data_IF_230500133595
#
_entry.id   IF_230500133595
#
_cell.length_a   1.000
_cell.length_b   1.000
_cell.length_c   1.000
_cell.angle_alpha   90.00
_cell.angle_beta   90.00
_cell.angle_gamma   90.00
#
_symmetry.space_group_name_H-M   'P 1'
#
loop_
_entity.id
_entity.type
_entity.pdbx_description
1 polymer ?
#
# COMPACT_ATOMS: atom_id res chain seq x y z
N UNK A 1 8.90 -30.51 -10.17
CA UNK A 1 8.88 -28.89 -9.85
C UNK A 1 10.92 -28.46 -8.97
N UNK A 2 10.90 -26.90 -9.42
CA UNK A 2 12.11 -26.73 -8.84
C UNK A 2 12.05 -26.15 -7.38
N UNK A 3 11.86 -26.85 -6.04
CA UNK A 3 11.69 -26.89 -5.16
C UNK A 3 12.92 -25.89 -4.49
N UNK A 4 12.42 -24.23 -4.60
CA UNK A 4 13.30 -22.84 -4.08
C UNK A 4 13.32 -23.35 -2.58
N UNK A 5 14.44 -23.69 -2.04
CA UNK A 5 14.34 -23.44 -0.53
C UNK A 5 14.57 -21.78 -0.30
N UNK A 6 13.30 -21.36 0.29
CA UNK A 6 13.08 -19.92 1.21
C UNK A 6 14.70 -20.27 2.19
N UNK A 7 15.14 -18.99 2.18
CA UNK A 7 15.94 -18.52 3.48
C UNK A 7 14.84 -18.17 4.80
N UNK A 8 15.16 -19.07 5.92
CA UNK A 8 14.57 -18.72 6.98
C UNK A 8 14.32 -17.58 7.70
N UNK A 9 15.36 -16.76 7.31
CA UNK A 9 15.58 -15.36 7.66
C UNK A 9 14.55 -14.32 6.90
N UNK A 10 14.19 -14.66 5.37
CA UNK A 10 13.26 -14.32 4.45
C UNK A 10 11.89 -14.32 5.06
N UNK A 11 11.63 -16.13 5.73
CA UNK A 11 10.41 -16.17 6.25
C UNK A 11 9.77 -15.42 7.78
N UNK A 12 10.77 -15.15 8.32
CA UNK A 12 10.91 -14.85 9.60
C UNK A 12 10.65 -13.04 9.55
N UNK A 13 11.55 -12.64 8.54
CA UNK A 13 11.25 -11.00 8.34
C UNK A 13 9.63 -10.69 7.36
N UNK A 14 8.82 -11.67 6.71
CA UNK A 14 7.76 -11.68 5.95
C UNK A 14 6.47 -11.66 7.43
N UNK A 15 7.27 -12.73 8.42
CA UNK A 15 6.15 -13.38 9.20
C UNK A 15 6.05 -11.82 10.15
N UNK A 16 7.28 -11.10 11.01
CA UNK A 16 7.03 -9.99 11.36
C UNK A 16 6.18 -8.72 11.03
N UNK A 17 6.84 -8.67 9.36
CA UNK A 17 5.84 -7.69 8.57
C UNK A 17 4.23 -7.89 8.59
N UNK A 18 3.70 -9.59 8.62
CA UNK A 18 2.37 -9.97 8.91
C UNK A 18 1.97 -9.27 10.22
N UNK A 19 2.89 -9.81 10.82
CA UNK A 19 2.44 -9.46 12.79
C UNK A 19 2.49 -7.91 13.31
N UNK A 20 3.75 -7.35 12.37
CA UNK A 20 2.88 -5.79 12.43
C UNK A 20 2.10 -5.29 11.60
N UNK A 21 1.49 -5.57 10.56
CA UNK A 21 0.08 -4.55 10.01
C UNK A 21 -0.57 -5.75 10.87
N UNK A 22 -0.96 -6.56 11.54
CA UNK A 22 -1.87 -7.10 12.19
C UNK A 22 -2.43 -5.88 13.75
N UNK A 23 -1.12 -5.44 14.41
CA UNK A 23 -0.45 -4.88 15.00
C UNK A 23 -1.53 -3.62 14.94
N UNK A 24 -0.83 -2.79 13.71
CA UNK A 24 -1.24 -2.15 13.30
C UNK A 24 -3.40 -1.79 12.90
N UNK A 25 -3.55 -2.60 12.67
CA UNK A 25 -4.74 -3.15 12.25
C UNK A 25 -5.81 -2.85 13.50
N UNK A 26 -5.29 -3.53 14.89
CA UNK A 26 -6.11 -3.60 15.63
C UNK A 26 -5.81 -2.50 16.33
N UNK A 27 -4.31 -1.65 16.51
CA UNK A 27 -4.63 -0.39 16.64
C UNK A 27 -5.35 0.53 16.45
N UNK A 28 -5.75 0.68 15.07
CA UNK A 28 -6.50 1.58 14.21
C UNK A 28 -8.26 1.47 14.76
N UNK A 29 -8.54 -0.36 14.98
CA UNK A 29 -9.81 -0.36 15.80
C UNK A 29 -9.94 0.22 17.33
N UNK A 30 -8.93 0.39 17.93
CA UNK A 30 -8.63 1.05 19.47
C UNK A 30 -8.48 0.35 20.39
N UNK A 31 -8.49 -1.15 19.78
CA UNK A 31 -7.74 -2.21 20.36
C UNK A 31 -6.40 -1.98 21.15
N UNK A 32 -6.00 -2.69 22.20
CA UNK A 32 -4.88 -3.00 22.52
C UNK A 32 -4.15 -4.82 21.98
N UNK A 33 -3.01 -4.41 21.82
CA UNK A 33 -2.19 -6.16 21.41
C UNK A 33 -2.60 -6.98 22.42
N UNK A 34 -2.95 -6.42 23.76
CA UNK A 34 -2.84 -7.92 25.08
C UNK A 34 -4.35 -8.04 25.19
N UNK A 35 -5.10 -7.05 24.69
CA UNK A 35 -6.88 -7.08 25.01
C UNK A 35 -6.80 -7.95 23.03
N UNK A 36 -6.37 -8.03 22.03
CA UNK A 36 -6.69 -8.68 20.82
C UNK A 36 -6.37 -9.57 21.23
N UNK A 37 -5.02 -10.44 21.50
CA UNK A 37 -4.23 -11.72 22.14
C UNK A 37 -5.44 -12.23 23.25
N UNK A 38 -6.06 -11.55 23.85
CA UNK A 38 -6.99 -12.11 25.06
C UNK A 38 -8.40 -12.44 24.49
N UNK A 39 -8.55 -11.75 23.32
CA UNK A 39 -9.78 -11.90 23.10
C UNK A 39 -9.91 -13.01 22.24
N UNK A 40 -8.88 -12.85 21.22
CA UNK A 40 -8.61 -14.23 20.22
C UNK A 40 -8.04 -15.84 21.43
N UNK A 41 -7.84 -15.86 22.41
CA UNK A 41 -6.93 -16.92 23.10
C UNK A 41 -6.43 -17.45 22.31
N UNK A 42 -5.63 -16.55 21.73
CA UNK A 42 -3.91 -17.11 21.31
C UNK A 42 -2.71 -16.18 21.92
N UNK A 43 -1.46 -16.96 21.66
CA UNK A 43 -0.31 -16.29 22.45
C UNK A 43 0.10 -15.57 20.46
N UNK A 44 0.82 -14.55 20.74
CA UNK A 44 1.62 -14.27 19.69
C UNK A 44 2.46 -14.80 18.99
N UNK A 45 2.80 -15.93 19.28
CA UNK A 45 3.68 -17.47 19.00
C UNK A 45 3.04 -18.18 18.46
N UNK A 46 1.18 -18.43 18.95
CA UNK A 46 0.43 -18.95 17.92
C UNK A 46 0.12 -18.65 16.90
N UNK A 47 -0.59 -17.24 16.77
CA UNK A 47 -0.19 -16.74 15.34
C UNK A 47 1.09 -16.35 14.70
N UNK A 48 1.77 -16.83 14.71
CA UNK A 48 3.14 -16.42 14.19
C UNK A 48 3.33 -17.94 13.74
N UNK A 49 3.19 -18.87 14.72
CA UNK A 49 3.11 -20.62 14.26
C UNK A 49 1.84 -20.70 12.56
N UNK A 50 0.45 -20.06 12.60
CA UNK A 50 -0.26 -19.95 12.17
C UNK A 50 -0.47 -19.40 10.80
N UNK A 51 0.85 -17.96 10.65
CA UNK A 51 0.76 -17.51 9.79
C UNK A 51 2.24 -17.77 8.67
N UNK A 52 3.11 -18.77 9.63
CA UNK A 52 4.16 -18.89 8.91
C UNK A 52 3.83 -19.90 7.55
N UNK A 53 2.82 -20.80 7.08
CA UNK A 53 2.78 -21.06 5.84
C UNK A 53 2.52 -19.98 4.79
N UNK A 54 2.03 -18.83 5.23
CA UNK A 54 1.58 -17.36 4.56
C UNK A 54 2.77 -16.86 4.23
N UNK A 55 3.78 -16.92 5.57
CA UNK A 55 5.19 -15.82 5.10
C UNK A 55 6.35 -16.88 4.44
N UNK A 56 5.79 -18.08 4.44
CA UNK A 56 7.17 -19.11 3.39
C UNK A 56 6.78 -18.61 2.22
N UNK A 57 4.72 -18.70 1.60
CA UNK A 57 4.88 -18.17 0.40
C UNK A 57 5.06 -17.25 -0.13
N UNK A 58 4.80 -15.75 0.73
CA UNK A 58 4.95 -14.71 0.27
C UNK A 58 6.56 -14.10 0.09
N UNK A 59 7.55 -14.75 1.01
CA UNK A 59 9.36 -14.91 0.83
C UNK A 59 9.90 -15.80 -0.71
N UNK A 60 9.06 -16.83 -0.63
CA UNK A 60 9.30 -17.13 -1.93
C UNK A 60 8.81 -16.63 -3.14
N UNK A 61 7.43 -15.76 -3.10
CA UNK A 61 7.33 -14.91 -4.39
C UNK A 61 8.16 -13.67 -4.18
N UNK A 62 8.61 -13.18 -3.08
CA UNK A 62 9.58 -11.99 -3.38
C UNK A 62 10.86 -12.74 -3.97
N UNK A 63 11.43 -13.75 -3.50
CA UNK A 63 12.81 -14.75 -4.46
C UNK A 63 12.49 -14.18 -5.67
N UNK A 64 11.29 -15.07 -6.33
CA UNK A 64 10.95 -15.07 -7.44
C UNK A 64 10.88 -13.53 -7.96
N UNK A 65 10.39 -12.72 -7.73
CA UNK A 65 10.59 -10.94 -7.70
C UNK A 65 12.28 -10.68 -7.55
N UNK A 66 12.86 -10.96 -7.02
CA UNK A 66 14.18 -10.64 -7.13
C UNK A 66 15.28 -11.26 -8.12
N UNK A 67 14.62 -12.21 -8.40
CA UNK A 67 14.91 -13.54 -9.61
C UNK A 67 14.67 -12.68 -10.92
N UNK A 68 13.89 -12.35 -11.01
CA UNK A 68 13.34 -11.61 -12.12
C UNK A 68 13.67 -9.69 -12.41
N UNK A 69 13.39 -9.42 -10.98
CA UNK A 69 14.21 -7.87 -11.44
C UNK A 69 15.84 -7.64 -11.95
N UNK A 70 16.26 -8.92 -11.20
CA UNK A 70 18.14 -9.59 -11.88
C UNK A 70 18.39 -9.70 -13.11
N UNK A 71 17.02 -10.17 -13.83
CA UNK A 71 16.92 -10.79 -15.03
C UNK A 71 16.72 -9.32 -16.14
N UNK A 72 15.78 -8.93 -15.59
CA UNK A 72 15.32 -7.44 -16.18
C UNK A 72 16.06 -6.17 -15.79
N UNK A 73 17.03 -6.44 -15.44
CA UNK A 73 17.85 -5.28 -15.03
C UNK A 73 17.73 -3.62 -14.13
N UNK A 74 16.24 -4.18 -13.28
CA UNK A 74 15.85 -3.35 -12.84
C UNK A 74 16.31 -3.10 -11.43
N UNK A 75 17.01 -1.43 -11.20
CA UNK A 75 17.90 -1.04 -10.77
C UNK A 75 16.28 0.19 -9.79
N UNK A 76 17.03 0.58 -8.57
CA UNK A 76 16.63 1.48 -7.97
C UNK A 76 18.03 2.63 -7.79
N UNK A 77 17.63 3.96 -8.19
CA UNK A 77 18.42 5.20 -8.46
C UNK A 77 18.24 5.95 -6.63
N UNK A 78 19.63 6.51 -6.62
CA UNK A 78 18.93 7.03 -5.14
C UNK A 78 18.53 8.35 -5.14
N UNK A 79 17.55 8.56 -6.14
CA UNK A 79 17.03 9.92 -6.19
C UNK A 79 15.68 9.55 -6.46
N UNK A 80 15.26 8.05 -6.89
CA UNK A 80 14.08 7.56 -6.60
C UNK A 80 13.75 6.71 -5.01
N UNK A 81 15.18 6.31 -4.06
CA UNK A 81 14.77 6.13 -2.89
C UNK A 81 15.06 7.25 -2.06
N UNK A 82 15.13 8.51 -2.33
CA UNK A 82 15.43 9.76 -1.47
C UNK A 82 13.86 10.33 -1.33
N UNK A 83 13.01 9.98 -2.72
CA UNK A 83 11.91 10.76 -3.05
C UNK A 83 11.12 9.86 -2.42
N UNK A 84 11.29 8.32 -2.64
CA UNK A 84 10.04 7.43 -2.00
C UNK A 84 10.15 7.71 -0.51
N UNK A 85 11.47 7.77 0.57
CA UNK A 85 11.61 7.98 1.78
C UNK A 85 11.43 9.28 2.06
N UNK A 86 10.78 10.69 1.29
CA UNK A 86 10.10 11.83 1.95
C UNK A 86 8.91 11.69 1.86
N UNK A 87 8.33 10.77 0.81
CA UNK A 87 7.07 10.69 0.81
C UNK A 87 6.60 9.42 1.79
N UNK A 88 7.09 8.60 2.48
CA UNK A 88 7.21 7.50 3.54
C UNK A 88 6.23 8.54 4.61
N UNK A 89 5.31 7.63 5.16
CA UNK A 89 4.64 8.30 6.48
C UNK A 89 5.51 8.24 7.57
N UNK A 90 7.01 7.12 7.37
CA UNK A 90 7.84 7.15 8.87
C UNK A 90 8.45 8.50 8.29
N UNK A 91 8.99 9.47 7.45
CA UNK A 91 9.67 10.69 7.28
C UNK A 91 8.92 11.10 8.39
N UNK A 92 7.27 11.57 8.30
CA UNK A 92 6.41 12.72 9.73
C UNK A 92 6.77 12.14 10.82
N UNK A 93 6.88 10.95 11.41
CA UNK A 93 7.17 10.38 12.55
C UNK A 93 8.18 10.20 12.95
N UNK A 94 9.24 9.74 11.89
CA UNK A 94 10.64 9.75 12.84
C UNK A 94 11.84 9.84 11.67
N UNK A 95 11.72 10.72 11.14
CA UNK A 95 12.75 11.24 10.33
C UNK A 95 14.24 10.56 10.47
N UNK A 96 14.77 10.59 11.73
CA UNK A 96 16.02 9.72 12.05
C UNK A 96 16.19 8.44 11.39
N UNK A 97 14.48 7.44 11.66
CA UNK A 97 14.73 6.24 11.29
C UNK A 97 14.94 6.42 9.75
N UNK A 98 15.24 6.98 9.14
CA UNK A 98 15.05 6.89 7.48
C UNK A 98 17.25 6.51 7.37
N UNK A 99 17.52 7.22 8.33
CA UNK A 99 19.13 6.94 8.28
C UNK A 99 19.55 5.83 8.40
N UNK A 100 18.95 4.68 8.71
CA UNK A 100 18.94 3.49 9.08
C UNK A 100 19.02 2.58 7.77
N UNK A 101 20.39 2.01 7.74
CA UNK A 101 21.00 1.45 6.32
C UNK A 101 19.99 -0.13 5.90
N UNK A 102 19.37 -0.36 7.56
CA UNK A 102 18.23 -1.08 7.23
C UNK A 102 17.04 -1.13 6.76
N UNK A 103 16.27 0.33 7.51
CA UNK A 103 14.86 0.49 6.64
C UNK A 103 15.17 1.08 5.04
N UNK A 104 16.54 1.74 4.97
CA UNK A 104 16.93 2.54 2.98
C UNK A 104 16.71 1.05 2.51
N UNK A 105 17.42 -0.43 2.98
CA UNK A 105 17.68 -1.63 2.66
C UNK A 105 16.46 -2.20 2.11
N UNK A 106 15.05 -2.27 2.95
CA UNK A 106 13.54 -2.40 2.52
C UNK A 106 12.56 -1.49 2.03
N UNK A 107 13.53 -0.16 2.24
CA UNK A 107 13.05 0.47 0.98
C UNK A 107 12.95 0.65 -0.46
N UNK A 108 15.02 0.29 -0.57
CA UNK A 108 14.73 0.22 -1.79
C UNK A 108 14.42 -1.25 -2.23
N UNK A 109 14.55 -2.22 -1.38
CA UNK A 109 13.64 -3.53 -1.90
C UNK A 109 12.04 -3.12 -2.25
N UNK A 110 11.16 -2.52 -1.22
CA UNK A 110 10.34 -2.28 -2.09
C UNK A 110 10.18 -1.42 -3.15
N UNK A 111 10.36 -0.69 -3.80
CA UNK A 111 10.78 0.19 -4.55
C UNK A 111 10.92 -0.70 -6.07
N UNK A 112 11.60 -1.51 -5.70
CA UNK A 112 12.58 -2.30 -6.36
C UNK A 112 11.30 -3.72 -6.99
N UNK A 113 10.39 -4.34 -5.97
CA UNK A 113 9.37 -4.96 -6.45
C UNK A 113 8.02 -4.53 -7.18
N UNK A 114 7.93 -3.38 -6.64
CA UNK A 114 6.83 -2.56 -7.62
C UNK A 114 7.08 -2.27 -9.20
N UNK A 115 8.31 -1.84 -9.47
CA UNK A 115 8.86 -1.63 -10.78
C UNK A 115 8.80 -3.11 -10.96
N UNK A 116 9.18 -4.28 -10.37
CA UNK A 116 8.93 -5.30 -11.13
C UNK A 116 7.56 -5.74 -11.46
N UNK A 117 7.02 -5.77 -10.85
CA UNK A 117 5.43 -6.18 -10.87
C UNK A 117 5.23 -5.20 -12.28
N UNK A 118 5.01 -3.84 -11.74
CA UNK A 118 4.53 -3.05 -13.34
C UNK A 118 5.10 -3.44 -14.40
N UNK A 119 6.48 -3.53 -14.45
CA UNK A 119 6.78 -4.12 -15.57
C UNK A 119 6.38 -5.20 -15.82
N UNK A 120 5.98 -6.81 -15.33
CA UNK A 120 5.37 -7.54 -15.81
C UNK A 120 3.74 -7.37 -16.00
N UNK A 121 3.11 -6.64 -15.49
CA UNK A 121 1.57 -6.58 -15.88
C UNK A 121 1.75 -5.31 -17.05
N UNK A 122 2.71 -4.73 -17.70
CA UNK A 122 2.46 -4.05 -18.76
C UNK A 122 2.25 -2.44 -18.41
N UNK A 123 2.77 -2.09 -17.24
CA UNK A 123 2.59 -0.95 -16.57
C UNK A 123 3.88 0.12 -16.36
N UNK A 124 5.20 -0.09 -16.97
CA UNK A 124 6.12 0.47 -17.30
C UNK A 124 6.61 1.79 -17.27
N UNK A 125 5.42 2.42 -17.77
CA UNK A 125 5.38 3.80 -18.12
C UNK A 125 3.80 3.92 -18.47
N UNK A 126 3.85 5.17 -18.29
CA UNK A 126 2.20 6.46 -17.96
C UNK A 126 1.82 5.74 -19.15
N UNK A 127 2.13 5.98 -20.68
CA UNK A 127 1.47 5.56 -21.41
C UNK A 127 0.97 3.91 -21.55
N UNK A 128 1.39 3.39 -21.32
CA UNK A 128 0.90 1.44 -20.68
C UNK A 128 0.04 1.74 -19.50
N UNK A 129 -0.09 2.54 -18.67
CA UNK A 129 -0.85 2.99 -17.88
C UNK A 129 -1.89 3.15 -18.39
N UNK A 130 -1.80 4.19 -18.86
CA UNK A 130 -3.41 4.80 -19.31
C UNK A 130 -3.98 4.08 -20.78
N UNK A 131 -2.93 3.09 -21.42
CA UNK A 131 -3.84 1.50 -21.99
C UNK A 131 -4.38 1.46 -21.35
N UNK A 132 -3.69 0.86 -20.30
CA UNK A 132 -4.51 -0.36 -19.73
C UNK A 132 -5.99 0.02 -18.53
N UNK A 133 -6.03 1.39 -18.43
CA UNK A 133 -6.57 2.44 -18.06
C UNK A 133 -8.52 2.49 -18.76
N UNK A 134 -7.41 2.49 -20.08
CA UNK A 134 -8.60 2.49 -21.27
C UNK A 134 -9.29 1.04 -21.47
N UNK A 135 -8.38 0.23 -21.59
CA UNK A 135 -9.13 -1.43 -21.82
C UNK A 135 -10.01 -1.45 -20.83
N UNK A 136 -9.74 -0.85 -19.27
CA UNK A 136 -10.55 -1.80 -17.92
C UNK A 136 -11.48 -0.34 -17.93
N UNK A 137 -11.64 0.63 -18.90
CA UNK A 137 -12.83 1.05 -19.32
C UNK A 137 -12.97 2.67 -18.56
N UNK A 138 -11.77 3.05 -17.64
CA UNK A 138 -11.43 4.11 -17.10
C UNK A 138 -11.10 5.48 -17.75
N UNK A 139 -11.22 6.35 -17.46
CA UNK A 139 -10.65 7.75 -17.43
C UNK A 139 -9.45 7.95 -17.42
N UNK A 140 -8.53 8.42 -18.64
CA UNK A 140 -6.82 8.79 -18.78
C UNK A 140 -6.67 9.48 -17.54
N UNK A 141 -6.66 9.23 -16.54
CA UNK A 141 -5.88 10.31 -15.09
C UNK A 141 -4.77 9.98 -14.90
N UNK A 142 -3.87 10.95 -15.27
CA UNK A 142 -2.38 10.73 -14.86
C UNK A 142 -1.98 10.93 -13.40
N UNK A 143 -1.71 9.73 -12.23
CA UNK A 143 -1.81 9.44 -11.29
C UNK A 143 -0.54 10.12 -11.06
N UNK A 144 0.75 10.40 -11.78
CA UNK A 144 2.35 10.31 -11.61
C UNK A 144 2.86 11.61 -12.00
N UNK A 145 1.99 12.48 -12.53
CA UNK A 145 2.77 14.05 -12.21
C UNK A 145 3.52 14.63 -12.64
N UNK A 146 3.08 14.75 -13.62
CA UNK A 146 3.89 16.25 -14.57
C UNK A 146 2.98 17.29 -14.45
N UNK A 147 2.83 18.46 -14.30
CA UNK A 147 2.20 19.76 -14.76
C UNK A 147 2.83 21.07 -15.13
N UNK A 148 2.74 21.42 -16.71
CA UNK A 148 1.43 22.43 -16.22
C UNK A 148 0.25 22.20 -17.33
N UNK A 149 -0.77 23.00 -17.39
CA UNK A 149 -1.57 24.52 -17.87
C UNK A 149 -2.53 23.70 -19.18
N UNK A 150 -3.56 23.41 -18.61
CA UNK A 150 -4.66 24.37 -19.29
C UNK A 150 -5.85 24.47 -18.08
N UNK A 151 -6.34 25.19 -17.44
CA UNK A 151 -7.28 25.44 -16.75
C UNK A 151 -8.79 25.33 -17.86
N UNK A 152 -9.30 24.43 -17.82
CA UNK A 152 -10.88 23.38 -18.16
C UNK A 152 -11.37 23.38 -16.88
N UNK A 153 -12.60 24.44 -16.26
CA UNK A 153 -13.29 24.39 -14.92
C UNK A 153 -13.56 22.80 -14.78
N UNK A 154 -13.03 22.71 -13.37
CA UNK A 154 -13.37 21.02 -12.37
C UNK A 154 -14.84 21.23 -12.54
N UNK A 155 -15.86 20.55 -13.46
CA UNK A 155 -16.77 20.63 -13.14
C UNK A 155 -17.57 19.75 -12.35
N UNK A 156 -17.41 19.93 -10.72
CA UNK A 156 -17.65 19.38 -9.38
C UNK A 156 -19.56 18.94 -10.47
N UNK A 157 -19.28 17.70 -10.37
CA UNK A 157 -20.91 16.66 -10.55
C UNK A 157 -21.27 16.54 -9.33
N UNK A 158 -22.07 17.77 -9.21
CA UNK A 158 -23.34 17.93 -7.94
C UNK A 158 -24.43 16.98 -8.76
N UNK A 159 -25.07 15.97 -8.68
CA UNK A 159 -25.98 15.35 -8.66
C UNK A 159 -27.36 15.69 -8.96
N UNK A 160 -27.97 16.21 -10.07
CA UNK A 160 -28.83 16.62 -10.29
C UNK A 160 -30.24 16.56 -9.07
N UNK A 161 -30.99 16.87 -8.18
CA UNK A 161 -32.00 17.21 -7.40
C UNK A 161 -32.46 15.55 -6.89
N UNK A 162 -32.02 15.42 -5.56
CA UNK A 162 -32.90 14.99 -4.94
C UNK A 162 -34.19 15.99 -4.18
N UNK A 163 -35.80 15.41 -4.36
CA UNK A 163 -37.01 16.26 -4.14
C UNK A 163 -37.22 16.02 -2.56
N UNK A 164 -36.64 17.24 -2.25
CA UNK A 164 -36.28 17.53 -0.65
C UNK A 164 -38.57 18.07 -0.67
N UNK A 165 -39.49 17.62 -0.04
CA UNK A 165 -40.49 18.65 -0.25
C UNK A 165 -40.33 19.64 1.16
N UNK A 166 -41.29 20.97 0.91
CA UNK A 166 -41.64 21.65 1.94
C UNK A 166 -41.76 20.90 3.31
N UNK A 167 -42.21 20.00 3.30
CA UNK A 167 -42.15 19.88 5.06
C UNK A 167 -40.34 18.97 5.46
N UNK A 168 -39.57 18.62 4.61
CA UNK A 168 -38.50 18.09 4.87
C UNK A 168 -37.32 19.24 5.57
N UNK A 169 -37.94 20.28 4.99
CA UNK A 169 -37.12 21.82 5.56
C UNK A 169 -37.20 22.41 6.34
N UNK A 170 -38.62 22.09 6.71
CA UNK A 170 -39.44 22.71 8.10
C UNK A 170 -38.84 22.06 9.43
N UNK A 171 -38.83 20.29 8.84
CA UNK A 171 -38.16 19.49 10.13
C UNK A 171 -36.93 19.42 10.14
N UNK A 172 -35.94 20.04 9.35
CA UNK A 172 -34.49 20.19 9.58
C UNK A 172 -34.48 21.28 10.34
N UNK A 173 -35.29 22.30 10.08
CA UNK A 173 -34.94 23.60 10.94
C UNK A 173 -34.85 23.71 12.62
N UNK A 174 -36.24 22.52 12.91
CA UNK A 174 -36.63 22.52 13.79
C UNK A 174 -35.82 21.61 14.62
N UNK A 175 -35.03 20.89 13.88
CA UNK A 175 -33.90 19.86 15.12
C UNK A 175 -32.57 20.64 15.58
N UNK A 176 -32.34 21.50 14.49
CA UNK A 176 -30.88 22.25 14.49
C UNK A 176 -30.95 23.36 14.95
N UNK A 177 -32.62 24.21 16.22
CA UNK A 177 -33.04 24.83 17.23
C UNK A 177 -32.83 24.46 18.84
N UNK A 178 -32.58 22.92 18.78
CA UNK A 178 -32.73 22.33 20.28
C UNK A 178 -31.28 22.18 20.62
#
# INVERSE_FOLDING_TARGET
TSTVEVPELLVEDELEHLVNDLKARVKQEGVTWEKFLLQARKTEDDIRKEWRPVAERRAKSLLVLDAIARKEGITVSGDELAAQATMSPLAQVDPQALRSPAVLASLARSIRNRKTVDKLVGLESPDAEREAIRKAGGDDFDFHGAAPAQAGETKIIVPEKSDATPEGREALRAMLEK
#
